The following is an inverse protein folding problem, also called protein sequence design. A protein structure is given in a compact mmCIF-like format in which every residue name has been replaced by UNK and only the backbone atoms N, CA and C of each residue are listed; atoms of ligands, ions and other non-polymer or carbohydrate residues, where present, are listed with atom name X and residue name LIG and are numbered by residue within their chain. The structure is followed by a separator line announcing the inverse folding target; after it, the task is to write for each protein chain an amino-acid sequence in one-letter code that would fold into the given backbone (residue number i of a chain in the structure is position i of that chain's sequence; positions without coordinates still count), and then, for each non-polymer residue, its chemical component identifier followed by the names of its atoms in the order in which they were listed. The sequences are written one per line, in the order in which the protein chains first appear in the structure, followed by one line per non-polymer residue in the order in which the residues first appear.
data_IF_307139144310
#
_entry.id   IF_307139144310
#
_cell.length_a   1.000
_cell.length_b   1.000
_cell.length_c   1.000
_cell.angle_alpha   90.00
_cell.angle_beta   90.00
_cell.angle_gamma   90.00
#
_symmetry.space_group_name_H-M   'P 1'
#
loop_
_entity.id
_entity.type
_entity.pdbx_description
1 polymer ?
#
# COMPACT_ATOMS: atom_id res chain seq x y z
N UNK A 1 1.29 -9.38 -25.35
CA UNK A 1 2.86 -10.03 -24.24
C UNK A 1 2.77 -8.43 -23.70
N UNK A 2 3.00 -7.72 -24.60
CA UNK A 2 3.59 -6.14 -23.94
C UNK A 2 2.17 -5.60 -22.62
N UNK A 3 1.10 -5.81 -23.29
CA UNK A 3 0.01 -5.63 -22.03
C UNK A 3 0.11 -5.79 -21.16
N UNK A 4 -0.11 -7.36 -20.79
CA UNK A 4 0.25 -8.18 -19.34
C UNK A 4 1.71 -7.60 -18.99
N UNK A 5 2.67 -7.28 -19.41
CA UNK A 5 3.65 -7.10 -19.17
C UNK A 5 3.46 -5.49 -18.08
N UNK A 6 2.71 -4.88 -19.37
CA UNK A 6 2.15 -3.48 -17.86
C UNK A 6 1.48 -3.66 -16.83
N UNK A 7 0.85 -4.40 -16.77
CA UNK A 7 -0.09 -4.62 -15.95
C UNK A 7 0.72 -5.19 -14.51
N UNK A 8 1.19 -6.08 -14.40
CA UNK A 8 2.16 -6.30 -13.98
C UNK A 8 3.21 -5.96 -13.59
N UNK A 9 3.79 -4.48 -14.06
CA UNK A 9 4.44 -3.85 -14.07
C UNK A 9 3.54 -2.76 -12.94
N UNK A 10 2.89 -2.06 -13.30
CA UNK A 10 1.88 -1.06 -12.91
C UNK A 10 1.78 -1.66 -11.50
N UNK A 11 1.15 -3.12 -11.06
CA UNK A 11 0.60 -4.23 -9.55
C UNK A 11 2.04 -4.33 -9.11
N UNK A 12 2.82 -4.24 -9.45
CA UNK A 12 4.54 -4.42 -8.33
C UNK A 12 4.84 -3.31 -7.85
N UNK A 13 4.82 -1.71 -9.14
CA UNK A 13 5.21 -0.56 -8.82
C UNK A 13 4.46 -0.23 -7.76
N UNK A 14 3.29 -0.53 -7.49
CA UNK A 14 1.88 -0.15 -6.73
C UNK A 14 2.36 -0.39 -5.60
N UNK A 15 2.35 -1.53 -5.77
CA UNK A 15 2.10 -2.76 -4.29
C UNK A 15 3.35 -2.56 -3.39
N UNK A 16 4.41 -2.17 -4.27
CA UNK A 16 5.67 -2.53 -3.39
C UNK A 16 5.70 -0.67 -2.51
N UNK A 17 5.20 0.26 -3.54
CA UNK A 17 5.30 1.53 -2.69
C UNK A 17 4.44 2.07 -2.18
N UNK A 18 3.14 1.21 -1.36
CA UNK A 18 2.07 1.59 -0.54
C UNK A 18 2.44 0.56 0.48
N UNK A 19 3.09 -0.86 0.47
CA UNK A 19 3.74 -1.38 1.41
C UNK A 19 5.28 -1.66 2.07
N UNK A 20 6.23 -0.69 1.93
CA UNK A 20 7.09 -0.79 2.39
C UNK A 20 6.99 -0.41 3.54
N UNK A 21 6.44 0.10 4.14
CA UNK A 21 6.26 0.29 5.73
C UNK A 21 5.18 -0.57 6.42
N UNK A 22 4.34 -1.50 5.85
CA UNK A 22 3.94 -2.37 6.71
C UNK A 22 5.08 -3.68 6.68
N UNK A 23 6.61 -4.03 5.91
CA UNK A 23 7.59 -4.67 6.17
C UNK A 23 8.03 -4.10 7.51
N UNK A 24 7.63 -3.18 8.51
CA UNK A 24 7.78 -2.70 9.45
C UNK A 24 7.75 -3.02 10.83
N UNK A 25 5.77 -2.82 10.55
CA UNK A 25 4.86 -3.96 11.14
C UNK A 25 4.77 -4.73 10.97
N UNK A 26 5.01 -5.71 10.33
CA UNK A 26 5.38 -7.38 10.12
C UNK A 26 6.49 -7.60 10.73
N UNK A 27 7.65 -6.73 11.01
CA UNK A 27 8.88 -7.43 11.24
C UNK A 27 8.80 -7.29 13.24
N UNK A 28 7.90 -6.48 13.18
CA UNK A 28 7.39 -5.90 14.87
C UNK A 28 6.36 -7.30 14.96
N UNK A 29 5.83 -7.37 14.10
CA UNK A 29 4.40 -8.66 14.87
C UNK A 29 5.56 -10.16 14.46
N UNK A 30 6.70 -10.21 13.74
CA UNK A 30 7.20 -11.91 13.83
C UNK A 30 8.49 -11.50 14.65
N UNK A 31 8.65 -10.56 14.97
CA UNK A 31 9.73 -10.47 16.56
C UNK A 31 9.09 -10.80 17.94
N UNK A 32 7.59 -10.63 17.67
CA UNK A 32 6.47 -10.33 19.01
C UNK A 32 6.53 -12.03 19.38
N UNK A 33 6.83 -12.93 20.30
CA UNK A 33 6.48 -14.18 20.59
C UNK A 33 5.17 -14.72 20.77
N UNK A 34 4.04 -13.57 21.37
CA UNK A 34 2.52 -13.72 21.62
C UNK A 34 1.74 -13.76 20.10
N UNK A 35 2.48 -13.53 18.81
CA UNK A 35 2.26 -13.81 17.52
C UNK A 35 2.94 -15.02 16.66
N UNK A 36 1.95 -16.31 16.58
CA UNK A 36 2.02 -17.01 15.35
C UNK A 36 2.07 -16.75 14.13
N UNK A 37 3.25 -17.41 13.37
CA UNK A 37 3.58 -17.22 12.05
C UNK A 37 2.40 -17.16 10.93
N UNK A 38 1.13 -17.65 11.72
CA UNK A 38 0.00 -18.26 11.01
C UNK A 38 -1.20 -17.13 11.31
N UNK A 39 -1.07 -16.58 12.62
CA UNK A 39 -1.51 -15.57 12.96
C UNK A 39 -1.43 -14.23 11.73
N UNK A 40 0.02 -14.18 11.91
CA UNK A 40 0.12 -13.00 11.16
C UNK A 40 -0.26 -12.95 9.59
N UNK A 41 0.18 -14.38 9.18
CA UNK A 41 -0.04 -14.31 7.67
C UNK A 41 -1.82 -14.18 7.64
N UNK A 42 -2.61 -14.69 8.20
CA UNK A 42 -3.87 -14.48 8.30
C UNK A 42 -4.49 -13.33 8.05
N UNK A 43 -4.03 -12.40 9.28
CA UNK A 43 -4.43 -11.21 9.43
C UNK A 43 -3.49 -10.49 8.42
N UNK A 44 -2.87 -10.44 7.90
CA UNK A 44 -2.38 -9.69 6.75
C UNK A 44 -2.99 -9.70 5.71
N UNK A 45 -3.06 -10.97 5.39
CA UNK A 45 -4.38 -11.36 3.78
C UNK A 45 -5.51 -10.71 4.15
N UNK A 46 -6.28 -10.87 5.25
CA UNK A 46 -7.36 -10.39 5.54
C UNK A 46 -7.54 -8.46 5.53
N UNK A 47 -6.35 -8.10 6.17
CA UNK A 47 -6.00 -6.57 5.78
C UNK A 47 -5.90 -6.20 4.64
N UNK A 48 -5.21 -6.48 3.79
CA UNK A 48 -4.72 -6.61 2.73
C UNK A 48 -6.23 -6.94 1.48
N UNK A 49 -6.83 -7.77 1.93
CA UNK A 49 -7.37 -8.42 1.20
C UNK A 49 -9.14 -7.24 1.31
N UNK A 50 -9.07 -6.76 2.53
CA UNK A 50 -10.27 -5.61 2.87
C UNK A 50 -9.55 -3.94 2.20
N UNK A 51 -8.39 -3.49 2.31
CA UNK A 51 -7.97 -2.88 1.74
C UNK A 51 -8.17 -2.69 0.15
N UNK A 52 -7.85 -4.28 -0.66
CA UNK A 52 -8.21 -4.00 -1.74
C UNK A 52 -9.76 -4.23 -2.34
N UNK A 53 -10.48 -4.92 -1.50
CA UNK A 53 -12.53 -4.84 -1.73
C UNK A 53 -12.46 -3.23 -1.94
N UNK A 54 -12.13 -3.02 -0.45
CA UNK A 54 -12.87 -1.60 -0.13
C UNK A 54 -12.48 -0.47 -1.35
N UNK A 55 -11.07 -0.83 -2.21
CA UNK A 55 -10.39 0.18 -2.94
C UNK A 55 -11.50 -0.21 -4.15
N UNK A 56 -11.84 -1.31 -4.89
CA UNK A 56 -12.37 -2.03 -5.84
C UNK A 56 -13.90 -1.12 -5.99
N UNK A 57 -14.65 -1.47 -4.46
CA UNK A 57 -15.93 -0.47 -4.46
C UNK A 57 -16.32 1.16 -4.29
N UNK A 58 -15.03 1.49 -4.12
CA UNK A 58 -14.82 2.88 -4.33
C UNK A 58 -14.64 3.38 -5.54
N UNK A 59 -13.86 2.45 -6.41
CA UNK A 59 -14.21 2.48 -7.65
C UNK A 59 -14.79 2.36 -8.51
N UNK A 60 -15.81 1.48 -8.39
CA UNK A 60 -16.90 1.25 -8.96
C UNK A 60 -18.19 2.94 -8.68
N UNK A 61 -18.07 3.26 -7.50
CA UNK A 61 -18.62 4.60 -7.41
C UNK A 61 -18.39 5.86 -8.37
N UNK A 62 -16.91 5.86 -8.13
CA UNK A 62 -16.58 6.60 -9.26
C UNK A 62 -16.79 6.32 -10.51
N UNK A 63 -17.19 4.86 -10.83
CA UNK A 63 -17.51 5.13 -12.13
C UNK A 63 -18.70 5.72 -13.20
N UNK A 64 -19.17 6.67 -12.10
CA UNK A 64 -20.40 7.35 -12.68
C UNK A 64 -19.79 8.79 -13.46
N UNK A 65 -18.76 8.77 -12.66
CA UNK A 65 -18.07 10.15 -13.01
C UNK A 65 -17.16 10.31 -14.22
N UNK A 66 -17.17 11.10 -15.26
CA UNK A 66 -16.33 11.25 -15.96
C UNK A 66 -14.99 10.69 -16.39
N UNK A 67 -13.87 10.20 -17.16
CA UNK A 67 -12.08 9.66 -16.38
C UNK A 67 -12.03 10.97 -16.57
N UNK A 68 -12.01 11.97 -17.18
CA UNK A 68 -11.28 13.24 -16.62
C UNK A 68 -11.25 13.35 -15.36
N UNK A 69 -12.57 13.38 -14.41
CA UNK A 69 -12.71 14.15 -13.49
C UNK A 69 -12.10 13.03 -12.15
N UNK A 70 -12.43 11.48 -12.63
CA UNK A 70 -11.15 10.30 -11.92
C UNK A 70 -10.12 10.76 -12.16
N UNK A 71 -9.17 11.35 -12.76
CA UNK A 71 -7.76 12.03 -12.98
C UNK A 71 -7.37 12.50 -11.56
N UNK A 72 -8.66 13.85 -11.65
CA UNK A 72 -8.14 14.42 -10.04
C UNK A 72 -7.69 13.86 -8.43
N UNK A 73 -8.18 12.32 -8.78
CA UNK A 73 -7.47 11.09 -7.82
C UNK A 73 -6.02 11.27 -7.36
N UNK A 74 -5.96 11.32 -8.82
CA UNK A 74 -4.60 11.05 -9.02
C UNK A 74 -3.31 12.38 -8.04
N UNK A 75 -4.34 13.21 -7.53
CA UNK A 75 -3.57 14.67 -6.78
C UNK A 75 -3.32 13.71 -4.72
N UNK A 76 -4.28 12.98 -4.74
CA UNK A 76 -4.52 11.87 -3.49
C UNK A 76 -2.59 11.83 -3.37
N UNK A 77 -2.43 11.09 -4.16
CA UNK A 77 -1.13 10.01 -3.83
C UNK A 77 0.04 11.21 -4.02
N UNK A 78 -0.31 12.03 -4.99
CA UNK A 78 0.92 13.15 -4.83
C UNK A 78 0.85 14.60 -3.39
N UNK A 79 -0.37 14.43 -3.13
CA UNK A 79 -0.83 14.86 -1.60
C UNK A 79 0.28 14.30 -0.46
N UNK A 80 0.39 13.00 -0.52
CA UNK A 80 0.73 11.87 0.22
C UNK A 80 2.31 12.06 0.28
N UNK A 81 2.68 12.13 -0.84
CA UNK A 81 3.98 11.98 -0.93
C UNK A 81 4.56 13.04 -0.92
N UNK A 82 4.05 14.39 -1.16
CA UNK A 82 4.62 15.52 -0.66
C UNK A 82 4.56 15.75 0.48
N UNK A 83 3.79 15.33 1.35
CA UNK A 83 3.48 15.74 3.07
C UNK A 83 4.32 14.86 3.63
N UNK A 84 4.71 13.35 3.02
CA UNK A 84 6.13 12.32 3.52
C UNK A 84 7.56 13.28 3.29
N UNK A 85 7.53 14.10 2.08
CA UNK A 85 9.02 14.46 1.86
C UNK A 85 8.98 15.49 2.64
N UNK A 86 7.85 16.52 2.67
CA UNK A 86 7.72 17.64 3.94
C UNK A 86 8.09 17.64 5.29
N UNK A 87 8.02 16.00 5.76
CA UNK A 87 7.83 15.74 7.13
C UNK A 87 9.20 15.02 7.42
N UNK A 88 9.98 14.21 6.07
CA UNK A 88 10.85 13.78 6.03
C UNK A 88 12.04 14.98 6.46
N UNK A 89 11.78 16.20 5.56
CA UNK A 89 12.72 17.40 5.44
C UNK A 89 12.77 18.54 7.11
N UNK A 90 11.44 17.94 7.55
CA UNK A 90 11.68 18.67 8.56
C UNK A 90 12.25 17.82 9.72
N UNK A 91 12.85 16.37 9.44
CA UNK A 91 13.13 15.64 10.24
C UNK A 91 12.18 15.46 11.67
N UNK A 92 10.87 15.54 11.59
CA UNK A 92 9.98 14.54 11.98
C UNK A 92 10.12 13.07 11.62
N UNK A 93 10.80 12.63 12.01
CA UNK A 93 10.84 11.14 12.02
C UNK A 93 9.17 10.57 12.71
N UNK A 94 8.36 10.01 12.18
CA UNK A 94 6.68 9.77 12.07
C UNK A 94 7.50 8.01 12.45
N UNK A 95 8.54 7.50 13.07
CA UNK A 95 8.62 6.82 13.50
C UNK A 95 7.12 6.45 14.53
N UNK A 96 6.00 5.43 13.42
CA UNK A 96 4.61 5.16 13.90
C UNK A 96 5.15 4.14 14.40
N UNK A 97 5.60 4.12 15.32
CA UNK A 97 6.44 2.93 16.48
C UNK A 97 5.41 1.89 16.60
N UNK A 98 5.75 0.64 15.81
CA UNK A 98 5.03 0.02 16.04
C UNK A 98 4.62 -0.82 16.99
N UNK A 99 4.91 -0.51 18.50
CA UNK A 99 5.01 -0.52 19.60
C UNK A 99 2.81 -0.25 20.16
N UNK A 100 3.25 1.31 19.36
CA UNK A 100 2.10 1.69 20.21
C UNK A 100 0.16 1.24 18.88
N UNK A 101 0.18 0.60 18.25
CA UNK A 101 -0.56 -0.29 17.47
C UNK A 101 -1.14 -1.46 18.07
N UNK A 102 0.23 -2.04 19.02
CA UNK A 102 0.28 -3.57 19.45
C UNK A 102 -0.88 -3.36 20.70
N UNK A 103 -0.59 -2.05 21.22
CA UNK A 103 -1.01 -1.80 22.66
C UNK A 103 -2.71 -1.60 22.95
N UNK A 104 -3.39 -1.68 21.26
CA UNK A 104 -5.15 -0.76 21.41
C UNK A 104 -5.59 -2.80 21.51
N UNK A 105 -5.04 -3.58 20.85
CA UNK A 105 -5.44 -4.92 21.32
C UNK A 105 -5.75 -5.82 22.88
N UNK A 106 -5.50 -5.79 24.02
CA UNK A 106 -5.26 -6.49 24.98
C UNK A 106 -7.14 -6.77 25.05
N UNK A 107 -7.33 -7.95 24.24
CA UNK A 107 -8.71 -8.38 24.33
C UNK A 107 -9.36 -9.09 23.29
N UNK A 108 -8.47 -9.15 21.54
CA UNK A 108 -8.48 -9.04 20.41
C UNK A 108 -7.78 -10.46 20.06
N UNK A 109 -8.13 -11.33 19.27
CA UNK A 109 -7.83 -12.35 18.43
C UNK A 109 -6.55 -11.68 17.82
N UNK A 110 -5.17 -12.34 18.12
CA UNK A 110 -4.30 -11.82 17.36
C UNK A 110 -3.91 -11.40 15.79
N UNK A 111 -5.21 -12.21 15.31
CA UNK A 111 -5.69 -12.23 13.83
C UNK A 111 -6.16 -11.00 13.81
N UNK A 112 -7.20 -10.82 14.91
CA UNK A 112 -7.99 -8.78 14.12
C UNK A 112 -6.51 -8.12 14.36
N UNK A 113 -5.50 -8.30 15.62
CA UNK A 113 -4.81 -7.23 15.87
C UNK A 113 -4.27 -6.94 14.29
N UNK A 114 -3.40 -8.03 13.89
CA UNK A 114 -2.83 -7.67 12.49
C UNK A 114 -3.21 -7.28 11.86
N UNK A 115 -4.71 -7.54 11.44
CA UNK A 115 -5.43 -7.30 10.50
C UNK A 115 -6.31 -5.74 10.45
N UNK A 116 -6.41 -5.31 11.49
CA UNK A 116 -6.71 -3.99 12.02
C UNK A 116 -5.75 -2.98 12.36
N UNK A 117 -4.20 -3.46 12.48
CA UNK A 117 -3.22 -2.68 12.14
C UNK A 117 -2.64 -2.44 10.35
N UNK A 118 -2.76 -3.58 9.88
CA UNK A 118 -3.10 -3.56 8.41
C UNK A 118 -3.84 -2.40 7.99
N UNK A 119 -5.16 -2.81 7.92
CA UNK A 119 -6.04 -1.51 7.18
C UNK A 119 -5.28 -0.43 8.00
N UNK A 120 -5.45 0.01 9.52
CA UNK A 120 -5.19 1.21 9.70
C UNK A 120 -4.05 1.61 9.13
N UNK A 121 -2.50 1.15 8.93
CA UNK A 121 -1.67 1.58 7.58
C UNK A 121 -2.00 1.69 6.93
N UNK A 122 -2.54 1.04 5.97
CA UNK A 122 -3.46 1.22 4.53
C UNK A 122 -4.43 2.52 4.29
N UNK A 123 -4.21 3.47 4.53
CA UNK A 123 -4.80 4.55 4.16
C UNK A 123 -4.08 4.93 2.61
N UNK A 124 -2.78 5.15 2.55
CA UNK A 124 -1.94 5.53 1.47
C UNK A 124 -2.34 3.95 0.07
N UNK A 125 -2.64 2.76 0.65
CA UNK A 125 -3.04 1.70 -0.34
C UNK A 125 -4.67 2.04 -1.38
N UNK A 126 -5.60 2.82 -0.15
CA UNK A 126 -6.78 3.11 -0.72
C UNK A 126 -6.87 4.17 -1.54
N UNK A 127 -5.81 4.82 -1.20
CA UNK A 127 -5.90 6.44 -1.56
C UNK A 127 -5.01 6.57 -3.44
N UNK A 128 -4.12 5.39 -3.74
CA UNK A 128 -3.60 4.80 -4.80
C UNK A 128 -4.36 3.72 -5.82
N UNK A 129 -5.15 2.89 -4.96
CA UNK A 129 -6.01 1.65 -6.02
C UNK A 129 -7.00 2.10 -6.43
N UNK A 130 -7.86 3.19 -5.22
CA UNK A 130 -9.29 3.73 -5.74
C UNK A 130 -8.52 4.13 -7.07
N UNK A 131 -8.31 5.51 -7.23
CA UNK A 131 -8.07 5.87 -8.75
C UNK A 131 -7.42 4.91 -9.87
N UNK A 132 -6.21 3.67 -9.22
CA UNK A 132 -5.99 3.03 -10.38
C UNK A 132 -7.34 1.91 -10.91
N UNK A 133 -8.12 1.58 -10.06
CA UNK A 133 -9.07 0.27 -10.50
C UNK A 133 -10.00 1.38 -11.05
N UNK A 134 -10.21 2.51 -10.89
CA UNK A 134 -11.36 3.51 -11.63
C UNK A 134 -10.83 3.31 -13.15
N UNK A 135 -9.57 3.22 -13.39
CA UNK A 135 -9.37 3.12 -15.08
C UNK A 135 -9.25 1.82 -14.91
N UNK A 136 -9.26 0.96 -14.76
CA UNK A 136 -8.84 -0.50 -15.25
C UNK A 136 -10.21 -1.16 -15.58
N UNK A 137 -10.28 -2.36 -16.54
CA UNK A 137 -11.13 -3.26 -16.42
C UNK A 137 -11.56 -4.27 -15.06
N UNK A 138 -12.62 -4.95 -15.62
CA UNK A 138 -12.96 -5.79 -13.94
C UNK A 138 -11.77 -7.25 -14.52
N UNK A 139 -11.34 -7.67 -15.51
CA UNK A 139 -10.40 -8.56 -15.81
C UNK A 139 -8.75 -7.93 -15.04
N UNK A 140 -8.31 -6.79 -15.52
CA UNK A 140 -6.94 -5.97 -15.22
C UNK A 140 -7.44 -6.50 -13.16
N UNK A 141 -8.30 -5.39 -13.08
CA UNK A 141 -8.58 -5.21 -11.49
C UNK A 141 -8.42 -6.99 -10.96
N UNK A 142 -8.84 -8.30 -11.64
CA UNK A 142 -8.88 -9.15 -11.12
C UNK A 142 -7.34 -9.49 -10.90
N UNK A 143 -6.68 -9.33 -12.32
CA UNK A 143 -5.60 -10.22 -13.11
C UNK A 143 -4.58 -9.71 -11.54
N UNK A 144 -4.32 -7.74 -10.96
CA UNK A 144 -3.72 -7.32 -10.23
C UNK A 144 -4.09 -8.05 -8.68
N UNK A 145 -5.50 -8.21 -8.54
CA UNK A 145 -5.79 -8.93 -7.26
C UNK A 145 -4.92 -10.28 -6.59
N UNK A 146 -4.48 -11.00 -8.04
CA UNK A 146 -4.09 -12.22 -7.95
C UNK A 146 -2.22 -12.00 -7.65
N UNK A 147 -1.81 -11.11 -8.30
CA UNK A 147 -0.37 -10.69 -8.23
C UNK A 147 0.04 -9.83 -6.94
N UNK A 148 -1.05 -8.95 -5.93
CA UNK A 148 -1.13 -8.91 -4.84
C UNK A 148 -1.44 -9.35 -3.93
N UNK A 149 -1.86 -10.87 -3.93
CA UNK A 149 -1.63 -11.95 -3.33
C UNK A 149 -0.51 -12.78 -3.24
N UNK A 150 0.15 -13.31 -4.16
CA UNK A 150 1.26 -13.35 -4.70
C UNK A 150 2.43 -12.13 -3.45
N UNK A 151 2.18 -11.13 -4.18
CA UNK A 151 3.32 -10.20 -3.48
C UNK A 151 3.07 -9.86 -2.38
N UNK A 152 1.95 -10.42 -1.02
CA UNK A 152 2.01 -10.09 -0.23
C UNK A 152 2.59 -11.65 0.94
N UNK A 153 2.55 -12.60 -0.14
CA UNK A 153 3.14 -13.89 0.20
C UNK A 153 4.79 -13.75 0.46
N UNK A 154 5.56 -12.89 -0.69
CA UNK A 154 7.02 -12.69 -1.04
C UNK A 154 7.10 -11.53 0.23
N UNK A 155 6.35 -10.67 0.28
CA UNK A 155 6.39 -9.26 1.70
C UNK A 155 6.17 -10.38 3.01
N UNK A 156 5.73 -11.31 2.92
CA UNK A 156 5.05 -11.46 4.28
C UNK A 156 6.80 -12.57 4.88
N UNK A 157 7.12 -13.43 3.85
CA UNK A 157 8.58 -14.62 3.44
C UNK A 157 9.89 -13.57 3.73
N UNK A 158 9.75 -12.15 3.12
CA UNK A 158 10.97 -11.42 3.25
C UNK A 158 10.90 -10.86 4.91
N UNK A 159 9.59 -10.45 5.39
CA UNK A 159 9.52 -9.96 6.87
C UNK A 159 10.36 -11.14 7.73
N UNK A 160 9.76 -12.50 7.15
CA UNK A 160 9.85 -13.39 8.33
C UNK A 160 11.62 -13.86 8.21
N UNK A 161 11.74 -13.48 7.23
CA UNK A 161 13.35 -13.99 7.00
C UNK A 161 14.06 -12.89 7.57
N UNK A 162 13.73 -11.60 7.17
CA UNK A 162 14.50 -10.39 7.63
C UNK A 162 14.46 -10.16 9.32
N UNK A 163 13.60 -10.56 9.94
CA UNK A 163 13.46 -10.99 11.89
C UNK A 163 14.93 -12.03 11.68
N UNK A 164 15.14 -12.94 10.90
CA UNK A 164 16.40 -14.16 11.50
C UNK A 164 17.67 -13.12 10.85
N UNK A 165 17.47 -12.06 10.09
CA UNK A 165 19.00 -11.71 9.88
C UNK A 165 18.87 -10.01 10.62
N UNK A 166 19.89 -10.02 11.70
CA UNK A 166 19.55 -8.60 12.26
C UNK A 166 20.41 -7.65 11.44
N UNK A 167 21.16 -7.91 10.36
CA UNK A 167 21.92 -7.22 9.78
C UNK A 167 21.11 -6.13 8.66
N UNK A 168 20.01 -6.71 7.91
CA UNK A 168 19.43 -6.43 6.57
C UNK A 168 18.40 -5.88 6.75
N UNK A 169 17.55 -5.85 8.28
CA UNK A 169 16.63 -5.00 8.57
C UNK A 169 16.82 -3.69 8.80
N UNK A 170 18.18 -2.96 9.00
CA UNK A 170 18.51 -1.32 9.56
C UNK A 170 18.74 -0.70 8.36
N UNK A 171 18.91 -1.07 6.93
CA UNK A 171 19.18 -0.48 5.31
C UNK A 171 18.04 0.02 4.90
N UNK A 172 16.66 -1.18 5.12
CA UNK A 172 15.23 -0.87 4.48
C UNK A 172 14.75 -0.11 5.42
N UNK A 173 14.66 0.10 6.91
CA UNK A 173 14.62 1.19 7.52
C UNK A 173 15.24 2.33 7.38
N UNK A 174 16.37 2.60 6.85
CA UNK A 174 17.32 3.60 6.69
C UNK A 174 16.66 4.58 5.37
N UNK A 175 16.30 3.45 3.76
CA UNK A 175 15.63 4.02 2.61
C UNK A 175 14.54 3.69 2.20
N UNK A 176 14.01 3.16 3.13
CA UNK A 176 12.70 2.47 2.84
C UNK A 176 11.43 3.69 2.49
N UNK A 177 11.44 4.59 3.92
CA UNK A 177 10.87 6.03 3.86
C UNK A 177 11.46 7.29 3.71
N UNK A 178 12.55 7.29 2.85
CA UNK A 178 12.96 8.27 1.89
C UNK A 178 12.95 7.89 0.35
N UNK A 179 12.26 6.87 0.08
CA UNK A 179 11.77 6.13 -1.65
C UNK A 179 10.30 6.42 -1.70
N UNK A 180 9.62 6.18 -0.74
CA UNK A 180 8.19 6.45 -1.04
C UNK A 180 7.68 7.53 -1.40
N UNK A 181 8.29 8.62 -0.94
CA UNK A 181 6.92 9.95 -1.74
C UNK A 181 7.40 9.86 -2.95
N UNK A 182 7.93 9.68 -3.18
CA UNK A 182 8.98 9.69 -4.48
C UNK A 182 8.04 8.75 -6.00
N UNK A 183 8.00 7.95 -5.35
CA UNK A 183 7.07 6.65 -5.83
C UNK A 183 5.82 6.98 -5.88
N UNK A 184 5.06 7.57 -4.79
CA UNK A 184 3.98 8.01 -4.69
C UNK A 184 3.03 9.51 -5.55
N UNK A 185 4.37 9.98 -5.49
CA UNK A 185 4.51 10.95 -6.36
C UNK A 185 4.16 10.84 -8.21
N UNK A 186 4.82 10.06 -8.47
CA UNK A 186 5.25 9.15 -9.65
C UNK A 186 4.04 8.70 -10.08
N UNK A 187 3.42 8.19 -8.65
CA UNK A 187 1.96 6.67 -9.23
C UNK A 187 0.93 8.38 -9.54
N UNK A 188 1.16 9.13 -8.88
CA UNK A 188 -0.08 10.39 -8.71
C UNK A 188 -0.30 11.11 -10.28
N UNK A 189 1.17 11.54 -10.70
CA UNK A 189 1.58 11.67 -11.97
C UNK A 189 0.98 10.80 -13.15
N UNK A 190 0.97 9.62 -12.90
CA UNK A 190 0.93 8.28 -13.67
C UNK A 190 -0.77 8.53 -14.03
N UNK A 191 -1.50 8.46 -12.64
CA UNK A 191 -2.83 8.27 -13.17
C UNK A 191 -3.13 9.77 -13.62
N UNK A 192 -3.21 11.06 -13.51
CA UNK A 192 -3.37 12.75 -13.90
C UNK A 192 -2.98 11.98 -15.58
N UNK A 193 -2.21 11.63 -15.74
CA UNK A 193 -1.54 11.08 -17.37
C UNK A 193 -2.54 10.27 -18.09
N UNK A 194 -2.63 8.85 -17.91
CA UNK A 194 -4.13 8.47 -18.17
C UNK A 194 -5.43 8.86 -18.17
N UNK A 195 -5.66 9.24 -17.44
CA UNK A 195 -6.94 9.87 -16.68
C UNK A 195 -7.29 10.92 -18.14
N UNK A 196 -6.11 11.40 -18.83
CA UNK A 196 -6.03 12.60 -19.60
C UNK A 196 -6.68 14.17 -18.71
N UNK A 197 -6.49 14.24 -17.59
CA UNK A 197 -7.11 15.12 -16.71
C UNK A 197 -6.58 16.51 -17.26
N UNK A 198 -5.39 16.46 -17.89
CA UNK A 198 -5.08 17.56 -18.39
C UNK A 198 -5.79 18.44 -19.53
N UNK A 199 -6.85 17.50 -20.02
CA UNK A 199 -8.34 17.92 -20.81
C UNK A 199 -8.90 18.96 -20.01
N UNK A 200 -9.17 18.79 -18.96
CA UNK A 200 -10.07 20.04 -17.98
C UNK A 200 -9.69 21.10 -18.29
N UNK A 201 -8.17 21.45 -18.16
CA UNK A 201 -7.75 22.48 -18.34
C UNK A 201 -7.78 23.17 -19.51
N UNK A 202 -7.95 22.85 -20.44
CA UNK A 202 -7.17 23.02 -21.86
C UNK A 202 -8.49 23.19 -22.76
N UNK A 203 -9.44 23.26 -22.31
CA UNK A 203 -11.09 23.21 -22.94
C UNK A 203 -11.73 24.34 -22.99
#
# INVERSE_FOLDING_TARGET
MAYLLGVLGVAIVVFVSTNVDDIFVLLGFFADRKFRTKQIVIGQYLGIATLYGFSVVASLLVLVIPASYIGLLGFAPIYFGLRRLWELWKGIDTDDNPEDHSKASAGHSNIAAVTLVTIANGGDNISVYTPLFATRSASEILAIGCIFAILTAIWLGAAHSLVNHRKLGAPIRRYGHRVVPFVLIAIGILILYEAETARLFWS
#
